data_IF_748740439796
#
_entry.id   IF_748740439796
#
_cell.length_a   1.000
_cell.length_b   1.000
_cell.length_c   1.000
_cell.angle_alpha   90.00
_cell.angle_beta   90.00
_cell.angle_gamma   90.00
#
_symmetry.space_group_name_H-M   'P 1'
#
loop_
_entity.id
_entity.type
_entity.pdbx_description
1 polymer ?
#
# COMPACT_ATOMS: atom_id res chain seq x y z
N UNK A 1 -7.94 3.81 5.67
CA UNK A 1 -7.23 4.84 4.98
C UNK A 1 -5.91 4.74 5.54
N UNK A 2 -4.61 4.06 4.96
CA UNK A 2 -3.40 4.16 5.15
C UNK A 2 -2.83 5.67 5.85
N UNK A 3 -2.04 5.60 6.71
CA UNK A 3 -1.88 7.14 6.86
C UNK A 3 -0.39 8.07 5.08
N UNK A 4 -0.81 9.00 4.52
CA UNK A 4 0.52 9.19 3.83
C UNK A 4 1.87 9.09 3.65
N UNK A 5 2.24 9.30 4.99
CA UNK A 5 3.35 9.06 5.69
C UNK A 5 4.38 7.50 5.07
N UNK A 6 3.28 6.72 5.12
CA UNK A 6 3.24 5.08 4.51
C UNK A 6 3.57 4.50 3.20
N UNK A 7 2.13 5.56 2.42
CA UNK A 7 1.98 5.47 1.14
C UNK A 7 3.63 6.27 0.61
N UNK A 8 4.19 7.12 1.02
CA UNK A 8 5.09 7.79 0.69
C UNK A 8 6.89 6.72 0.71
N UNK A 9 6.43 6.27 2.07
CA UNK A 9 7.05 5.27 1.99
C UNK A 9 7.34 3.99 1.22
N UNK A 10 6.21 3.43 1.02
CA UNK A 10 6.16 2.58 0.09
C UNK A 10 6.61 3.18 -1.53
N UNK A 11 6.08 4.26 -1.78
CA UNK A 11 6.74 4.54 -3.17
C UNK A 11 8.65 4.93 -3.76
N UNK A 12 9.07 5.30 -2.46
CA UNK A 12 10.10 5.58 -1.76
C UNK A 12 11.13 4.04 -1.93
N UNK A 13 10.46 2.85 -1.29
CA UNK A 13 11.06 1.71 -1.60
C UNK A 13 10.58 1.11 -3.28
N UNK A 14 9.68 1.59 -3.71
CA UNK A 14 9.05 1.23 -4.99
C UNK A 14 9.75 1.07 -5.99
N UNK A 15 10.27 2.93 -6.06
CA UNK A 15 11.12 3.93 -6.38
C UNK A 15 12.90 3.20 -6.90
N UNK A 16 13.48 2.63 -5.13
CA UNK A 16 14.57 2.07 -5.11
C UNK A 16 14.92 0.43 -5.95
N UNK A 17 13.32 -0.22 -5.46
CA UNK A 17 13.33 -1.01 -6.21
C UNK A 17 13.75 -1.07 -7.81
N UNK A 18 12.77 -0.60 -8.12
CA UNK A 18 13.50 -0.07 -10.00
C UNK A 18 14.83 0.54 -10.38
N UNK A 19 15.76 0.90 -9.55
CA UNK A 19 16.37 2.03 -9.68
C UNK A 19 17.93 0.92 -9.12
N UNK A 20 18.01 0.74 -7.84
CA UNK A 20 19.06 -0.26 -7.44
C UNK A 20 18.68 -1.28 -7.12
N UNK A 21 17.73 -1.54 -7.04
CA UNK A 21 17.39 -3.00 -6.40
C UNK A 21 16.83 -2.71 -4.56
N UNK A 22 16.38 -3.39 -4.34
CA UNK A 22 16.26 -3.61 -2.72
C UNK A 22 16.63 -4.89 -2.01
N UNK A 23 17.52 -4.26 -0.60
CA UNK A 23 18.11 -4.82 0.27
C UNK A 23 17.00 -5.67 0.67
N UNK A 24 17.10 -7.44 1.57
CA UNK A 24 16.23 -8.30 1.40
C UNK A 24 15.48 -7.84 3.14
N UNK A 25 16.03 -6.94 3.42
CA UNK A 25 15.41 -5.79 4.96
C UNK A 25 14.44 -4.81 4.60
N UNK A 26 14.73 -4.54 3.14
CA UNK A 26 13.47 -3.41 2.82
C UNK A 26 12.71 -4.46 1.95
N UNK A 27 13.04 -5.45 1.09
CA UNK A 27 11.99 -6.36 0.63
C UNK A 27 10.97 -6.39 1.87
N UNK A 28 11.32 -7.09 3.43
CA UNK A 28 10.45 -6.85 4.30
C UNK A 28 9.71 -5.92 4.26
N UNK A 29 10.40 -5.23 4.51
CA UNK A 29 9.57 -3.34 5.00
C UNK A 29 8.49 -3.34 3.58
N UNK A 30 8.82 -3.56 2.48
CA UNK A 30 7.90 -2.89 1.81
C UNK A 30 6.96 -4.18 1.61
N UNK A 31 7.38 -5.55 1.98
CA UNK A 31 6.17 -6.35 2.08
C UNK A 31 5.08 -5.90 2.92
N UNK A 32 5.72 -5.94 4.06
CA UNK A 32 4.67 -5.40 5.31
C UNK A 32 3.64 -4.16 5.14
N UNK A 33 4.21 -3.15 4.56
CA UNK A 33 3.48 -1.80 4.10
C UNK A 33 2.73 -2.35 3.31
N UNK A 34 3.14 -2.99 2.07
CA UNK A 34 2.07 -3.67 1.10
C UNK A 34 1.06 -4.12 1.72
N UNK A 35 0.98 -5.12 2.65
CA UNK A 35 0.16 -6.08 2.89
C UNK A 35 -0.85 -4.78 3.98
N UNK A 36 -0.27 -3.83 5.05
CA UNK A 36 -0.87 -3.18 5.80
C UNK A 36 -2.17 -2.26 4.72
N UNK A 37 -1.52 -1.55 3.60
CA UNK A 37 -2.08 -0.93 2.85
C UNK A 37 -3.41 -1.30 2.03
N UNK A 38 -3.01 -2.96 1.90
CA UNK A 38 -4.14 -4.24 0.69
C UNK A 38 -4.87 -3.96 1.84
N UNK A 39 -5.09 -4.13 3.17
CA UNK A 39 -5.96 -4.48 4.36
C UNK A 39 -6.67 -3.20 4.14
N UNK A 40 -6.40 -1.83 4.58
CA UNK A 40 -6.70 -0.88 4.68
C UNK A 40 -7.68 -0.53 3.31
N UNK A 41 -6.89 -0.57 2.06
CA UNK A 41 -7.87 -0.38 0.64
C UNK A 41 -8.83 -1.30 0.61
N UNK A 42 -9.10 -2.77 1.15
CA UNK A 42 -10.12 -3.45 1.33
C UNK A 42 -11.44 -3.30 2.16
N UNK A 43 -10.86 -2.49 2.89
CA UNK A 43 -11.90 -2.21 4.17
C UNK A 43 -12.49 -0.67 3.34
N UNK A 44 -11.61 0.09 2.82
CA UNK A 44 -12.37 0.84 2.23
C UNK A 44 -12.86 0.72 1.44
N UNK A 45 -12.54 -0.15 0.05
CA UNK A 45 -13.22 -0.21 -1.06
C UNK A 45 -14.44 -1.49 -0.67
N UNK A 46 -15.00 -2.35 0.26
CA UNK A 46 -15.97 -2.34 0.70
C UNK A 46 -16.89 -1.05 1.20
N UNK A 47 -16.80 -0.81 2.08
CA UNK A 47 -17.35 0.50 2.01
C UNK A 47 -17.64 1.15 0.94
N UNK A 48 -16.94 1.45 0.08
CA UNK A 48 -17.23 1.98 -1.46
C UNK A 48 -18.72 1.58 -1.81
N UNK A 49 -18.20 0.33 -2.37
CA UNK A 49 -18.79 -1.16 -2.80
C UNK A 49 -20.48 -0.44 -2.15
N UNK A 50 -20.55 -0.84 -0.55
CA UNK A 50 -22.10 -1.17 0.13
C UNK A 50 -22.45 0.34 -0.36
N UNK A 51 -22.03 1.71 -0.30
CA UNK A 51 -22.61 3.30 -0.82
C UNK A 51 -22.49 2.80 -2.44
N UNK A 52 -22.42 2.15 -3.28
CA UNK A 52 -22.86 1.81 -4.88
C UNK A 52 -24.21 1.65 -4.84
N UNK A 53 -24.99 3.05 -4.60
CA UNK A 53 -25.99 2.55 -5.43
C UNK A 53 -26.34 2.59 -7.03
N UNK A 54 -26.80 1.31 -7.25
CA UNK A 54 -27.09 1.32 -9.26
C UNK A 54 -28.45 2.00 -8.95
N UNK A 55 -28.45 2.93 -9.63
CA UNK A 55 -29.26 4.28 -10.66
C UNK A 55 -29.66 3.88 -11.89
#
# INVERSE_FOLDING_TARGET
MLSKEKIDRINVLARKAKTEGLSEIEKKEQQKLRKEYLQAFREDFRKKLENIEIV
#
